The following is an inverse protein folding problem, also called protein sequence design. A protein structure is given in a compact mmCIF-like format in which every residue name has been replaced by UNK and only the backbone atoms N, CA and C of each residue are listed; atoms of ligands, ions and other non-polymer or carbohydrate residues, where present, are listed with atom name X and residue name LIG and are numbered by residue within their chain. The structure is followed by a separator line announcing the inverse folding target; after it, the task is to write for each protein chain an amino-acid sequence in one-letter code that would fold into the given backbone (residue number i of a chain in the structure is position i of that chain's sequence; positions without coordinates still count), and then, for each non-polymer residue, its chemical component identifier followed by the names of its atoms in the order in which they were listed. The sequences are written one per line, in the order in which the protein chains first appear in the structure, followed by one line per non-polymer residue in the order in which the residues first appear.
data_IF_690106344255
#
_entry.id   IF_690106344255
#
_cell.length_a   1.000
_cell.length_b   1.000
_cell.length_c   1.000
_cell.angle_alpha   90.00
_cell.angle_beta   90.00
_cell.angle_gamma   90.00
#
_symmetry.space_group_name_H-M   'P 1'
#
loop_
_entity.id
_entity.type
_entity.pdbx_description
1 polymer ?
#
# COMPACT_ATOMS: atom_id res chain seq x y z
N UNK A 1 -10.63 -12.87 -0.44
CA UNK A 1 -10.73 -13.17 -1.65
C UNK A 1 -8.95 -12.91 -1.99
N UNK A 2 -8.40 -14.49 -2.38
CA UNK A 2 -7.02 -14.37 -3.04
C UNK A 2 -6.63 -14.19 -4.36
N UNK A 3 -6.04 -13.29 -5.01
CA UNK A 3 -6.25 -12.85 -6.78
C UNK A 3 -4.87 -13.98 -6.50
N UNK A 4 -5.28 -14.34 -7.66
CA UNK A 4 -3.97 -15.36 -8.61
C UNK A 4 -3.53 -14.45 -9.47
N UNK A 5 -2.47 -14.17 -9.68
CA UNK A 5 -1.47 -13.20 -10.67
C UNK A 5 -0.38 -14.51 -11.33
N UNK A 6 -0.11 -13.89 -13.12
CA UNK A 6 0.71 -14.49 -13.41
C UNK A 6 2.31 -14.27 -12.92
N UNK A 7 3.18 -15.47 -12.69
CA UNK A 7 4.16 -15.49 -12.43
C UNK A 7 5.21 -14.40 -13.24
N UNK A 8 4.87 -14.26 -14.51
CA UNK A 8 5.33 -13.20 -15.28
C UNK A 8 5.10 -11.79 -14.37
N UNK A 9 3.90 -11.24 -14.35
CA UNK A 9 3.68 -10.32 -13.64
C UNK A 9 3.89 -9.46 -12.27
N UNK A 10 3.86 -10.68 -11.36
CA UNK A 10 4.80 -10.50 -10.25
C UNK A 10 6.02 -10.01 -10.17
N UNK A 11 6.89 -10.45 -11.47
CA UNK A 11 7.98 -10.21 -11.79
C UNK A 11 8.72 -8.69 -12.36
N UNK A 12 7.35 -7.93 -12.59
CA UNK A 12 7.36 -7.05 -13.39
C UNK A 12 7.38 -6.23 -11.93
N UNK A 13 5.89 -6.24 -11.80
CA UNK A 13 5.53 -5.54 -9.98
C UNK A 13 6.69 -5.39 -9.53
N UNK A 14 7.36 -6.39 -9.12
CA UNK A 14 8.65 -6.52 -8.10
C UNK A 14 9.11 -5.41 -9.13
N UNK A 15 9.60 -5.28 -10.35
CA UNK A 15 11.11 -4.13 -10.74
C UNK A 15 10.23 -3.00 -10.43
N UNK A 16 8.93 -2.97 -10.80
CA UNK A 16 8.44 -1.25 -10.32
C UNK A 16 8.60 -0.83 -9.07
N UNK A 17 8.22 -1.73 -8.13
CA UNK A 17 8.37 -1.61 -6.46
C UNK A 17 9.58 -1.07 -6.42
N UNK A 18 10.64 -1.77 -6.87
CA UNK A 18 12.07 -1.37 -6.62
C UNK A 18 12.81 0.26 -7.15
N UNK A 19 11.92 0.42 -8.40
CA UNK A 19 11.87 1.94 -8.70
C UNK A 19 11.50 2.75 -8.18
N UNK A 20 10.03 2.34 -7.57
CA UNK A 20 9.19 4.01 -6.94
C UNK A 20 9.49 3.45 -5.57
N UNK A 21 10.45 2.40 -5.11
CA UNK A 21 10.98 2.40 -3.91
C UNK A 21 12.17 4.09 -3.44
N UNK A 22 12.87 4.01 -4.52
CA UNK A 22 13.96 5.12 -4.76
C UNK A 22 13.46 6.78 -4.36
N UNK A 23 11.79 6.74 -5.08
CA UNK A 23 11.45 8.33 -5.05
C UNK A 23 10.54 8.07 -3.28
N UNK A 24 10.48 6.90 -3.14
CA UNK A 24 8.96 7.09 -1.64
C UNK A 24 9.51 7.34 -0.53
N UNK A 25 10.61 6.29 -0.60
CA UNK A 25 11.35 6.36 0.80
C UNK A 25 11.80 7.81 1.32
N UNK A 26 12.21 8.35 0.16
CA UNK A 26 12.53 9.98 0.63
C UNK A 26 11.52 10.80 1.50
N UNK A 27 9.94 10.55 0.72
CA UNK A 27 8.70 11.12 1.21
C UNK A 27 8.42 10.48 2.28
N UNK A 28 8.18 9.82 2.65
CA UNK A 28 7.88 8.85 4.19
C UNK A 28 8.66 9.06 5.28
N UNK A 29 7.82 9.81 5.86
CA UNK A 29 7.89 10.48 7.39
C UNK A 29 8.59 9.07 8.36
N UNK A 30 9.55 9.97 9.24
CA UNK A 30 10.44 8.68 10.13
C UNK A 30 9.29 7.90 10.69
N UNK A 31 8.03 8.55 11.26
CA UNK A 31 7.17 8.60 12.17
C UNK A 31 6.73 6.85 11.51
N UNK A 32 6.70 6.99 10.18
CA UNK A 32 6.18 5.65 9.58
C UNK A 32 6.61 4.49 9.81
N UNK A 33 5.82 3.40 10.12
CA UNK A 33 6.72 2.26 10.49
C UNK A 33 5.91 1.27 9.55
N UNK A 34 4.95 1.06 9.39
CA UNK A 34 4.41 0.04 8.41
C UNK A 34 4.75 0.03 7.11
N UNK A 35 5.13 -0.95 6.08
CA UNK A 35 5.57 -1.05 4.77
C UNK A 35 6.71 -0.73 4.49
N UNK A 36 7.91 -0.28 5.57
CA UNK A 36 9.07 -0.04 5.95
C UNK A 36 10.05 -0.96 5.93
N UNK A 37 11.34 -1.04 5.08
CA UNK A 37 12.51 -2.17 5.29
C UNK A 37 13.67 -1.83 6.20
N UNK A 38 13.23 -2.95 7.66
CA UNK A 38 13.61 -2.28 8.70
C UNK A 38 12.80 -2.17 9.99
N UNK A 39 11.86 -1.82 9.94
CA UNK A 39 10.59 -1.51 10.68
C UNK A 39 10.14 -2.85 11.30
N UNK A 40 10.13 -2.93 12.12
CA UNK A 40 9.34 -4.08 12.65
C UNK A 40 8.33 -3.66 13.64
N UNK A 41 7.79 -4.86 14.06
CA UNK A 41 6.26 -4.37 15.16
C UNK A 41 6.53 -4.79 16.60
N UNK A 42 7.92 -5.55 16.46
CA UNK A 42 8.83 -5.52 17.88
C UNK A 42 8.82 -3.85 18.02
N UNK A 43 9.91 -3.08 17.49
CA UNK A 43 10.32 -1.99 17.45
C UNK A 43 9.36 -1.02 17.75
N UNK A 44 7.86 -1.09 17.44
CA UNK A 44 6.81 -0.22 17.32
C UNK A 44 6.45 -0.24 19.19
N UNK A 45 6.04 -1.52 19.50
CA UNK A 45 5.73 -2.26 20.65
C UNK A 45 6.48 -1.52 21.52
N UNK A 46 8.19 -1.33 21.35
CA UNK A 46 9.21 -1.32 22.70
C UNK A 46 8.84 0.33 22.56
N UNK A 47 8.34 1.02 21.30
CA UNK A 47 8.30 2.97 21.44
C UNK A 47 7.08 2.94 22.69
N UNK A 48 6.09 2.03 22.10
CA UNK A 48 4.78 2.30 23.02
C UNK A 48 5.25 2.45 24.16
N UNK A 49 6.24 1.13 24.89
CA UNK A 49 6.16 0.85 26.15
C UNK A 49 7.22 1.74 27.13
N UNK A 50 7.79 2.58 25.93
CA UNK A 50 8.70 3.40 26.66
C UNK A 50 7.58 4.88 26.58
N UNK A 51 6.91 5.04 25.95
CA UNK A 51 5.54 6.23 26.01
C UNK A 51 5.64 6.12 27.41
N UNK A 52 4.68 5.18 27.73
CA UNK A 52 3.77 4.55 28.86
C UNK A 52 4.45 4.76 29.97
N UNK A 53 6.25 4.32 30.01
CA UNK A 53 6.86 4.37 30.67
C UNK A 53 7.09 5.82 31.14
N UNK A 54 7.62 6.54 30.35
CA UNK A 54 7.48 8.21 30.59
C UNK A 54 6.46 8.65 30.96
N UNK A 55 5.24 8.50 30.71
CA UNK A 55 3.87 9.27 31.15
C UNK A 55 3.38 9.04 32.27
N UNK A 56 3.84 7.47 32.86
CA UNK A 56 3.93 7.37 34.17
C UNK A 56 4.09 8.15 35.12
N UNK A 57 5.23 8.96 34.56
CA UNK A 57 6.14 10.26 35.02
C UNK A 57 5.34 11.63 35.25
N UNK A 58 5.11 11.84 34.64
CA UNK A 58 5.03 13.21 34.02
C UNK A 58 3.58 13.66 33.55
N UNK A 59 2.86 12.66 32.80
CA UNK A 59 1.21 13.08 32.83
C UNK A 59 0.82 12.37 32.31
N UNK A 60 -1.02 12.31 32.27
CA UNK A 60 -1.79 11.24 31.85
C UNK A 60 -1.68 11.00 29.97
N UNK A 61 -1.65 10.22 29.49
CA UNK A 61 -1.27 10.39 28.05
C UNK A 61 -2.23 9.74 27.40
N UNK A 62 -3.06 9.64 26.65
CA UNK A 62 -4.28 9.16 25.97
C UNK A 62 -3.83 8.57 24.42
N UNK A 63 -4.22 7.34 24.04
CA UNK A 63 -3.97 6.77 23.00
C UNK A 63 -5.18 6.78 22.30
N UNK A 64 -5.64 6.80 20.55
CA UNK A 64 -6.16 6.70 20.10
C UNK A 64 -5.64 5.85 19.09
N UNK A 65 -6.31 4.56 18.53
CA UNK A 65 -6.22 3.53 17.67
C UNK A 65 -7.23 3.70 16.59
N UNK A 66 -6.64 3.68 15.03
CA UNK A 66 -7.06 3.66 14.19
C UNK A 66 -7.09 3.01 13.22
N UNK A 67 -8.23 2.09 12.49
CA UNK A 67 -8.12 1.03 12.02
C UNK A 67 -8.88 1.19 11.02
N UNK A 68 -8.59 1.42 9.44
CA UNK A 68 -8.69 1.07 8.10
C UNK A 68 -9.44 0.08 7.95
N UNK A 69 -11.12 -0.26 7.74
CA UNK A 69 -11.53 -1.22 6.91
C UNK A 69 -11.08 -0.85 5.21
N UNK A 70 -10.75 -1.79 4.96
CA UNK A 70 -10.58 -2.07 2.94
C UNK A 70 -9.66 -0.73 2.44
N UNK A 71 -8.78 -0.47 3.30
CA UNK A 71 -7.77 0.50 2.64
C UNK A 71 -7.04 0.77 1.52
N UNK A 72 -6.61 -0.17 1.06
CA UNK A 72 -6.33 -0.57 -0.12
C UNK A 72 -7.27 -0.41 -1.56
N UNK A 73 -8.37 -1.18 -0.98
CA UNK A 73 -9.78 -0.87 -2.00
C UNK A 73 -10.38 0.44 -1.95
N UNK A 74 -9.95 1.45 -1.32
CA UNK A 74 -10.44 2.67 -1.17
C UNK A 74 -9.51 3.86 -1.86
N UNK A 75 -8.51 2.99 -2.44
CA UNK A 75 -7.57 3.95 -2.61
C UNK A 75 -8.35 5.03 -4.34
N UNK A 76 -8.18 6.14 -3.69
CA UNK A 76 -8.42 7.12 -4.99
C UNK A 76 -7.37 6.92 -6.08
N UNK A 77 -7.51 6.55 -7.00
CA UNK A 77 -6.16 6.34 -8.22
C UNK A 77 -5.92 7.76 -8.50
N UNK A 78 -6.79 8.62 -8.98
CA UNK A 78 -6.60 10.12 -9.51
C UNK A 78 -5.71 10.79 -8.58
N UNK A 79 -5.89 11.19 -7.20
CA UNK A 79 -4.98 11.33 -6.54
C UNK A 79 -3.71 11.01 -6.00
N UNK A 80 -3.56 9.48 -6.20
CA UNK A 80 -2.18 8.44 -6.21
C UNK A 80 -1.77 9.28 -6.96
N UNK A 81 -1.89 9.41 -8.35
CA UNK A 81 -1.05 9.61 -9.65
C UNK A 81 -0.40 10.85 -9.39
N UNK A 82 -1.52 12.05 -8.64
CA UNK A 82 -1.02 13.22 -8.18
C UNK A 82 0.16 13.50 -7.32
N UNK A 83 0.28 12.83 -6.48
CA UNK A 83 1.04 12.03 -5.41
C UNK A 83 2.05 11.55 -6.21
N UNK A 84 2.17 10.86 -6.66
CA UNK A 84 3.29 9.97 -7.50
C UNK A 84 3.98 11.29 -8.41
N UNK A 85 3.34 11.80 -9.03
CA UNK A 85 4.28 13.16 -9.90
C UNK A 85 4.63 14.12 -8.52
N UNK A 86 3.69 14.59 -7.77
CA UNK A 86 4.07 15.35 -6.61
C UNK A 86 6.00 15.02 -6.02
N UNK A 87 6.06 13.66 -5.89
CA UNK A 87 7.24 13.21 -5.35
C UNK A 87 8.02 12.89 -6.44
N UNK A 88 8.05 13.31 -7.30
CA UNK A 88 9.39 13.44 -8.43
C UNK A 88 9.07 12.38 -9.21
N UNK A 89 8.23 11.03 -8.89
CA UNK A 89 8.29 9.92 -9.97
C UNK A 89 8.15 10.26 -11.61
N UNK A 90 8.92 9.24 -12.34
CA UNK A 90 9.13 9.82 -13.19
C UNK A 90 7.96 9.40 -14.28
N UNK A 91 7.41 10.38 -15.24
CA UNK A 91 6.04 10.14 -16.09
C UNK A 91 5.70 8.48 -16.62
N UNK A 92 6.82 8.07 -17.07
CA UNK A 92 6.63 7.04 -17.91
C UNK A 92 6.24 5.81 -16.36
N UNK A 93 6.65 5.51 -15.76
CA UNK A 93 6.48 5.22 -14.85
C UNK A 93 5.20 5.32 -14.10
N UNK A 94 4.43 6.15 -14.08
CA UNK A 94 3.19 6.44 -13.53
C UNK A 94 2.32 6.32 -14.58
N UNK A 95 2.43 6.48 -16.08
CA UNK A 95 2.00 5.55 -17.02
C UNK A 95 1.54 4.76 -17.19
N UNK A 96 3.25 3.34 -17.01
CA UNK A 96 2.85 2.44 -16.81
C UNK A 96 1.87 1.75 -15.76
N UNK A 97 2.03 2.30 -14.23
CA UNK A 97 1.04 1.71 -13.71
C UNK A 97 -0.17 2.51 -13.74
N UNK A 98 -0.55 3.36 -14.41
CA UNK A 98 -1.84 3.84 -14.65
C UNK A 98 -2.38 2.86 -15.84
N UNK A 99 -1.91 2.75 -16.95
CA UNK A 99 -1.81 1.53 -17.63
C UNK A 99 -2.19 -0.24 -17.11
N UNK A 100 -1.66 -0.39 -16.06
CA UNK A 100 -1.91 -1.47 -15.42
C UNK A 100 -3.29 -1.59 -14.33
N UNK A 101 -3.48 -0.69 -14.19
CA UNK A 101 -4.93 -0.32 -13.34
C UNK A 101 -6.16 -0.21 -13.95
N UNK A 102 -6.17 0.69 -15.20
CA UNK A 102 -7.40 0.88 -15.82
C UNK A 102 -7.68 -0.85 -17.13
N UNK A 103 -6.66 -1.57 -17.42
CA UNK A 103 -7.33 -2.41 -17.48
C UNK A 103 -7.07 -3.90 -17.15
N UNK A 104 -7.50 -3.80 -15.68
CA UNK A 104 -7.61 -5.26 -15.15
C UNK A 104 -9.21 -5.77 -14.98
N UNK A 105 -9.09 -7.34 -15.71
CA UNK A 105 -9.99 -8.13 -15.74
C UNK A 105 -9.98 -9.09 -14.57
N UNK A 106 -11.01 -9.87 -13.96
CA UNK A 106 -10.88 -10.75 -13.17
C UNK A 106 -11.58 -11.95 -13.77
N UNK A 107 -11.67 -13.05 -13.67
CA UNK A 107 -12.32 -14.10 -13.37
C UNK A 107 -12.78 -14.72 -12.16
N UNK A 108 -13.47 -15.49 -11.89
CA UNK A 108 -13.77 -16.68 -10.31
C UNK A 108 -13.71 -17.53 -10.71
N UNK A 109 -12.84 -18.31 -10.09
CA UNK A 109 -13.17 -19.98 -9.99
C UNK A 109 -13.65 -20.23 -9.22
N UNK A 110 -14.74 -21.44 -9.31
CA UNK A 110 -15.89 -22.13 -8.56
C UNK A 110 -15.80 -23.30 -8.67
N UNK A 111 -16.75 -24.15 -7.79
CA UNK A 111 -16.57 -25.89 -7.64
C UNK A 111 -17.06 -25.80 -9.03
N UNK A 112 -18.06 -25.25 -9.61
CA UNK A 112 -18.54 -25.37 -10.96
C UNK A 112 -18.06 -25.14 -12.42
N UNK A 113 -16.92 -24.05 -12.00
CA UNK A 113 -16.20 -23.94 -13.31
C UNK A 113 -16.01 -22.62 -13.16
N UNK A 114 -15.25 -21.75 -13.94
CA UNK A 114 -15.12 -20.33 -14.31
C UNK A 114 -15.31 -19.54 -15.10
N UNK A 115 -16.13 -18.36 -14.03
CA UNK A 115 -16.81 -17.42 -14.78
C UNK A 115 -16.39 -16.52 -15.56
N UNK A 116 -16.85 -15.91 -17.23
CA UNK A 116 -16.49 -14.98 -17.80
C UNK A 116 -15.53 -13.84 -17.14
N UNK A 117 -14.61 -13.16 -18.00
CA UNK A 117 -14.00 -12.45 -17.47
C UNK A 117 -14.78 -10.92 -17.42
N UNK A 118 -14.60 -10.59 -16.32
CA UNK A 118 -14.91 -8.89 -15.90
C UNK A 118 -14.26 -8.18 -15.03
N UNK A 119 -14.48 -6.64 -16.51
CA UNK A 119 -13.53 -5.93 -15.34
C UNK A 119 -13.48 -5.21 -14.72
N UNK A 120 -12.67 -5.17 -13.44
CA UNK A 120 -12.36 -4.60 -11.97
C UNK A 120 -12.97 -3.32 -12.47
N UNK A 121 -13.86 -2.90 -11.87
CA UNK A 121 -14.10 -1.53 -11.69
C UNK A 121 -13.58 -0.76 -10.62
N UNK A 122 -13.12 0.34 -10.78
CA UNK A 122 -12.83 1.63 -9.36
C UNK A 122 -14.33 1.41 -8.76
N UNK A 123 -13.91 0.77 -7.52
CA UNK A 123 -14.93 0.76 -6.00
C UNK A 123 -15.16 2.44 -5.92
N UNK A 124 -16.51 2.82 -6.27
CA UNK A 124 -16.67 4.46 -5.98
C UNK A 124 -17.05 4.69 -4.32
#
# INVERSE_FOLDING_TARGET
MIALILYTSKVMLKILQLKLEQYVNHEIPDVQAGFRKGRGIRDQIANIHWIIKKARVQKNIYFCFIDYAKTFDCVDHNKLWKILKGMGVLDHLTCLLRNLYASQEAAVRTGHGTTDWFKIGEVI
#
